data_IF_528537240433
#
_entry.id   IF_528537240433
#
_cell.length_a   1.000
_cell.length_b   1.000
_cell.length_c   1.000
_cell.angle_alpha   90.00
_cell.angle_beta   90.00
_cell.angle_gamma   90.00
#
_symmetry.space_group_name_H-M   'P 1'
#
loop_
_entity.id
_entity.type
_entity.pdbx_description
1 polymer ?
#
# COMPACT_ATOMS: atom_id res chain seq x y z
N UNK A 1 -15.41 14.25 12.59
CA UNK A 1 -14.18 13.93 11.96
C UNK A 1 -13.08 13.47 12.35
N UNK A 2 -12.85 12.63 11.78
CA UNK A 2 -11.10 12.11 12.27
C UNK A 2 -10.05 12.89 11.60
N UNK A 3 -9.11 13.45 12.47
CA UNK A 3 -8.22 14.14 12.26
C UNK A 3 -7.26 12.94 11.35
N UNK A 4 -7.23 12.49 9.94
CA UNK A 4 -5.76 11.83 9.28
C UNK A 4 -4.98 12.66 8.76
N UNK A 5 -4.48 13.52 10.13
CA UNK A 5 -3.49 14.72 9.73
C UNK A 5 -2.17 13.97 9.80
N UNK A 6 -1.33 13.43 8.57
CA UNK A 6 0.22 13.40 9.45
C UNK A 6 0.45 12.18 8.38
N UNK A 7 0.51 10.81 8.79
CA UNK A 7 0.79 9.41 8.47
C UNK A 7 0.44 9.42 6.77
N UNK A 8 -0.92 9.80 6.36
CA UNK A 8 -0.78 9.30 4.51
C UNK A 8 -0.12 10.17 4.05
N UNK A 9 0.13 11.76 3.89
CA UNK A 9 1.28 12.81 3.36
C UNK A 9 2.15 12.05 3.32
N UNK A 10 2.96 11.20 4.65
CA UNK A 10 4.64 11.16 4.50
C UNK A 10 5.22 9.71 3.82
N UNK A 11 3.67 8.84 3.70
CA UNK A 11 3.60 8.02 2.59
C UNK A 11 3.84 8.05 0.91
N UNK A 12 3.64 8.97 0.29
CA UNK A 12 2.59 10.00 -0.67
C UNK A 12 3.95 10.23 -1.48
N UNK A 13 4.97 10.45 -0.75
CA UNK A 13 6.42 10.98 -1.91
C UNK A 13 7.64 10.16 -2.23
N UNK A 14 7.17 9.04 -1.72
CA UNK A 14 8.37 8.38 -1.56
C UNK A 14 9.67 6.86 -2.52
N UNK A 15 7.83 6.75 -3.90
CA UNK A 15 8.46 5.97 -4.50
C UNK A 15 9.31 5.42 -5.59
N UNK A 16 9.14 7.10 -6.47
CA UNK A 16 9.12 7.91 -7.51
C UNK A 16 10.30 6.98 -8.61
N UNK A 17 11.64 6.19 -7.72
CA UNK A 17 12.80 5.71 -8.41
C UNK A 17 12.86 4.24 -8.88
N UNK A 18 11.93 3.06 -8.19
CA UNK A 18 12.39 1.63 -8.09
C UNK A 18 11.80 1.19 -9.50
N UNK A 19 12.40 0.84 -10.47
CA UNK A 19 12.42 0.31 -12.11
C UNK A 19 13.31 -0.24 -11.96
N UNK A 20 13.37 -1.40 -12.28
CA UNK A 20 14.03 -2.82 -12.71
C UNK A 20 14.08 -3.85 -12.68
N UNK A 21 13.48 -4.71 -13.74
CA UNK A 21 13.73 -6.65 -13.59
C UNK A 21 13.43 -6.95 -12.66
N UNK A 22 12.07 -8.07 -14.01
CA UNK A 22 11.64 -9.17 -13.89
C UNK A 22 11.23 -10.15 -12.44
N UNK A 23 11.03 -11.43 -12.51
CA UNK A 23 9.92 -12.14 -11.70
C UNK A 23 10.70 -12.66 -10.11
N UNK A 24 11.55 -12.37 -10.23
CA UNK A 24 12.17 -12.09 -9.05
C UNK A 24 11.93 -10.67 -8.07
N UNK A 25 11.13 -10.20 -8.80
CA UNK A 25 10.24 -8.70 -8.25
C UNK A 25 9.64 -8.45 -7.34
N UNK A 26 8.37 -9.65 -7.57
CA UNK A 26 7.36 -9.87 -6.56
C UNK A 26 7.56 -10.66 -5.38
N UNK A 27 8.79 -11.61 -5.64
CA UNK A 27 10.11 -11.99 -4.52
C UNK A 27 10.42 -11.14 -3.95
N UNK A 28 10.65 -10.10 -4.70
CA UNK A 28 11.88 -8.68 -3.91
C UNK A 28 10.86 -7.45 -2.97
N UNK A 29 9.80 -7.48 -3.87
CA UNK A 29 8.97 -6.88 -3.19
C UNK A 29 8.23 -7.03 -1.83
N UNK A 30 8.27 -8.61 -1.38
CA UNK A 30 7.97 -9.40 -0.65
C UNK A 30 9.04 -9.59 0.59
N UNK A 31 10.19 -9.10 0.01
CA UNK A 31 11.83 -9.70 0.97
C UNK A 31 11.78 -8.05 1.50
N UNK A 32 11.83 -6.88 0.67
CA UNK A 32 11.84 -5.74 0.67
C UNK A 32 10.57 -5.18 2.06
N UNK A 33 9.60 -5.47 1.86
CA UNK A 33 8.60 -5.39 3.11
C UNK A 33 8.50 -6.13 3.93
N UNK A 34 8.91 -7.03 3.66
CA UNK A 34 9.53 -8.01 5.34
C UNK A 34 10.57 -7.32 6.05
N UNK A 35 11.77 -7.13 5.15
CA UNK A 35 12.44 -6.02 5.99
C UNK A 35 12.58 -4.51 6.28
N UNK A 36 11.60 -3.77 5.71
CA UNK A 36 10.91 -2.69 5.75
C UNK A 36 10.19 -2.98 7.51
N UNK A 37 9.64 -4.20 8.07
CA UNK A 37 8.44 -4.56 8.88
C UNK A 37 9.93 -5.33 9.87
N UNK A 38 10.58 -6.06 9.80
CA UNK A 38 11.38 -6.97 10.42
C UNK A 38 12.82 -6.49 10.94
N UNK A 39 13.53 -5.57 10.13
CA UNK A 39 14.54 -4.44 10.67
C UNK A 39 14.34 -3.84 11.59
N UNK A 40 13.08 -3.09 11.76
CA UNK A 40 12.94 -2.36 12.45
C UNK A 40 13.18 -2.14 14.08
N UNK A 41 12.94 -3.53 14.56
CA UNK A 41 13.00 -3.73 15.66
C UNK A 41 14.52 -3.48 16.13
N UNK A 42 15.47 -4.26 15.75
CA UNK A 42 16.44 -4.20 16.40
C UNK A 42 17.28 -3.05 16.06
N UNK A 43 16.58 -2.14 15.03
CA UNK A 43 17.31 -1.17 14.48
C UNK A 43 17.21 0.23 15.30
N UNK A 44 16.03 0.20 16.50
CA UNK A 44 15.94 1.22 16.97
C UNK A 44 16.18 0.85 17.92
N UNK A 45 16.16 -0.25 18.90
CA UNK A 45 17.13 -0.59 19.85
C UNK A 45 18.41 -0.16 19.95
N UNK A 46 18.78 0.01 18.79
CA UNK A 46 20.18 0.23 18.32
C UNK A 46 20.61 1.71 18.39
N UNK A 47 19.27 2.44 17.53
CA UNK A 47 19.68 3.82 16.90
C UNK A 47 19.22 4.50 18.72
N UNK A 48 18.32 4.21 19.60
CA UNK A 48 18.17 4.83 20.77
C UNK A 48 19.68 4.99 21.62
N UNK A 49 20.40 3.92 21.13
CA UNK A 49 21.75 4.06 21.82
C UNK A 49 22.92 4.71 21.38
N UNK A 50 22.58 5.66 20.45
CA UNK A 50 23.51 6.56 19.16
C UNK A 50 23.05 8.20 20.23
N UNK A 51 24.43 8.82 20.12
CA UNK A 51 24.28 9.92 21.39
C UNK A 51 23.81 11.33 20.37
N UNK A 52 24.35 11.37 19.09
CA UNK A 52 24.11 12.59 18.12
C UNK A 52 23.76 12.43 17.17
N UNK A 53 23.33 11.39 16.61
CA UNK A 53 21.78 11.59 15.74
C UNK A 53 21.03 10.25 15.22
N UNK A 54 20.01 9.81 16.00
CA UNK A 54 19.76 8.16 15.46
C UNK A 54 18.55 8.45 14.46
N UNK A 55 18.18 9.23 13.72
CA UNK A 55 17.32 9.08 12.82
C UNK A 55 18.60 8.67 11.37
N UNK A 56 19.83 9.71 11.16
CA UNK A 56 20.85 9.48 10.56
C UNK A 56 22.27 8.05 10.38
N UNK A 57 21.72 7.30 11.53
CA UNK A 57 22.47 6.06 11.99
C UNK A 57 21.46 5.06 11.38
N UNK A 58 19.80 4.95 12.03
CA UNK A 58 19.33 4.36 10.55
C UNK A 58 19.64 3.93 9.47
N UNK A 59 19.30 5.20 8.82
CA UNK A 59 19.49 5.55 7.53
C UNK A 59 21.04 4.66 7.21
N UNK A 60 22.08 5.38 7.82
CA UNK A 60 23.06 4.58 7.65
C UNK A 60 23.32 3.07 7.41
N UNK A 61 22.93 2.20 8.47
CA UNK A 61 22.44 1.05 8.67
C UNK A 61 22.01 0.61 7.91
N UNK A 62 20.63 0.81 7.48
CA UNK A 62 19.82 0.22 6.28
C UNK A 62 20.78 0.48 4.96
N UNK A 63 21.50 1.40 4.41
CA UNK A 63 22.14 1.80 3.13
C UNK A 63 23.08 0.51 3.68
N UNK A 64 23.60 0.54 4.60
CA UNK A 64 24.73 -0.56 4.81
C UNK A 64 24.24 -2.18 4.46
N UNK A 65 23.36 -2.52 4.99
CA UNK A 65 22.59 -3.57 4.66
C UNK A 65 21.56 -3.71 3.33
N UNK A 66 21.87 -2.98 2.20
CA UNK A 66 21.97 -3.15 1.17
C UNK A 66 20.33 -2.85 0.60
N UNK A 67 19.63 -1.62 1.50
CA UNK A 67 18.84 -0.90 1.25
C UNK A 67 18.64 0.21 0.25
N UNK A 68 17.57 0.23 -0.45
CA UNK A 68 17.75 1.64 -0.92
C UNK A 68 17.91 2.88 -0.27
N UNK A 69 18.53 4.18 -0.16
CA UNK A 69 18.79 5.59 0.15
C UNK A 69 16.96 5.83 0.58
N UNK A 70 16.29 5.75 -0.59
CA UNK A 70 15.33 6.33 -0.33
C UNK A 70 14.90 5.69 0.87
N UNK A 71 14.57 4.24 0.85
CA UNK A 71 14.00 3.43 1.74
C UNK A 71 14.12 3.79 3.41
N UNK A 72 15.63 3.94 3.46
CA UNK A 72 16.48 4.35 5.03
C UNK A 72 15.99 5.49 5.15
N UNK A 73 15.91 6.68 4.49
CA UNK A 73 15.68 7.81 4.68
C UNK A 73 13.89 7.88 5.09
N UNK A 74 13.21 7.42 4.54
CA UNK A 74 11.97 7.13 5.30
C UNK A 74 11.30 6.44 6.45
N UNK A 75 12.36 5.24 6.33
CA UNK A 75 11.96 4.83 7.93
C UNK A 75 12.68 5.73 9.02
N UNK A 76 13.80 6.23 9.06
CA UNK A 76 14.48 6.90 9.55
C UNK A 76 13.60 8.75 10.05
N UNK A 77 12.19 8.47 8.93
CA UNK A 77 11.71 9.76 9.32
C UNK A 77 10.40 9.37 10.01
N UNK A 78 10.31 8.13 10.52
CA UNK A 78 9.40 7.99 11.46
C UNK A 78 9.89 7.29 12.52
N UNK A 79 11.38 8.21 13.05
CA UNK A 79 11.67 7.94 14.38
C UNK A 79 11.25 9.43 14.93
N UNK A 80 10.71 9.42 16.23
CA UNK A 80 10.30 10.32 16.92
C UNK A 80 11.49 10.53 18.20
N UNK A 81 12.13 11.49 18.44
CA UNK A 81 13.08 12.03 19.64
C UNK A 81 12.00 12.89 20.71
N UNK A 82 12.31 12.08 21.62
CA UNK A 82 11.20 12.44 23.50
C UNK A 82 12.84 12.55 24.57
N UNK A 83 12.89 13.71 24.17
CA UNK A 83 13.84 13.59 25.60
C UNK A 83 15.17 12.98 25.03
N UNK A 84 15.36 11.88 25.63
CA UNK A 84 16.79 11.07 25.20
C UNK A 84 16.53 10.13 25.17
N UNK A 85 14.81 9.61 24.69
CA UNK A 85 14.80 8.54 24.07
C UNK A 85 14.16 8.56 22.56
N UNK A 86 14.63 7.51 21.90
CA UNK A 86 13.82 7.15 20.18
C UNK A 86 13.00 6.28 20.31
N UNK A 87 11.66 6.76 19.56
CA UNK A 87 10.39 5.87 19.40
C UNK A 87 10.54 5.71 18.13
N UNK A 88 9.62 5.33 18.06
CA UNK A 88 8.46 4.91 16.65
C UNK A 88 7.46 5.71 16.76
N UNK A 89 7.27 6.39 15.25
CA UNK A 89 6.35 7.23 15.08
C UNK A 89 5.04 6.45 15.48
N UNK A 90 4.14 5.27 14.94
CA UNK A 90 3.65 4.79 15.14
C UNK A 90 3.74 3.24 15.87
N UNK A 91 2.90 2.41 16.52
CA UNK A 91 3.01 0.88 16.77
C UNK A 91 3.33 0.17 15.65
N UNK A 92 4.82 -0.47 16.30
CA UNK A 92 4.92 -1.30 14.95
C UNK A 92 4.92 -3.23 15.02
N UNK A 93 4.10 -3.43 16.24
CA UNK A 93 3.84 -4.52 16.48
C UNK A 93 2.25 -4.06 15.74
N UNK A 94 1.41 -3.42 15.88
CA UNK A 94 0.49 -2.90 14.99
C UNK A 94 0.72 -2.85 13.47
N UNK A 95 1.46 -2.40 13.04
CA UNK A 95 1.76 -2.21 11.13
C UNK A 95 2.53 -4.07 11.14
N UNK A 96 2.42 -4.49 11.98
CA UNK A 96 3.16 -6.12 11.65
C UNK A 96 1.59 -6.82 11.99
N UNK A 97 1.03 -6.54 12.61
CA UNK A 97 -0.18 -7.42 12.50
C UNK A 97 -1.16 -7.03 11.43
N UNK A 98 -1.14 -4.92 10.91
CA UNK A 98 -1.61 -5.34 9.65
C UNK A 98 -1.36 -5.89 8.56
N UNK A 99 0.37 -5.74 8.49
CA UNK A 99 0.53 -6.60 7.34
C UNK A 99 0.46 -8.03 6.74
N UNK A 100 0.35 -9.09 8.14
CA UNK A 100 0.19 -10.04 8.73
C UNK A 100 -1.36 -10.03 8.20
N UNK A 101 -2.32 -9.70 8.38
CA UNK A 101 -3.61 -9.29 7.83
C UNK A 101 -3.75 -9.06 6.27
N UNK A 102 -2.83 -8.52 5.92
CA UNK A 102 -3.19 -8.60 4.72
C UNK A 102 -2.59 -9.08 3.80
N UNK A 103 -1.58 -9.77 4.02
CA UNK A 103 -0.92 -10.85 3.75
C UNK A 103 -1.90 -12.04 3.57
N UNK A 104 -2.21 -12.66 4.44
CA UNK A 104 -3.41 -13.65 4.80
C UNK A 104 -4.20 -13.65 4.50
N UNK A 105 -5.04 -12.37 4.36
CA UNK A 105 -6.49 -12.45 3.33
C UNK A 105 -6.59 -12.70 2.10
N UNK A 106 -7.79 -13.58 1.90
CA UNK A 106 -8.18 -13.76 0.81
C UNK A 106 -9.82 -13.39 0.18
N UNK A 107 -10.21 -12.14 -0.26
CA UNK A 107 -11.49 -11.33 -0.63
C UNK A 107 -11.73 -12.24 -2.27
N UNK A 108 -11.49 -13.46 -2.51
CA UNK A 108 -11.56 -14.33 -3.99
C UNK A 108 -13.38 -14.35 -4.10
N UNK A 109 -13.78 -15.00 -2.96
CA UNK A 109 -14.83 -15.67 -2.53
C UNK A 109 -15.72 -14.09 -2.51
N UNK A 110 -15.68 -13.54 -1.89
CA UNK A 110 -16.66 -12.17 -2.02
C UNK A 110 -16.63 -10.96 -3.44
N UNK A 111 -15.57 -11.51 -4.33
CA UNK A 111 -15.35 -11.02 -5.25
C UNK A 111 -16.49 -12.19 -6.29
N UNK A 112 -16.07 -13.39 -6.28
CA UNK A 112 -16.79 -14.39 -7.22
C UNK A 112 -18.46 -14.71 -6.90
N UNK A 113 -18.82 -14.26 -5.82
CA UNK A 113 -19.86 -14.37 -5.07
C UNK A 113 -20.26 -12.98 -3.94
N UNK A 114 -20.48 -11.74 -5.23
CA UNK A 114 -20.81 -10.53 -4.20
C UNK A 114 -22.37 -10.95 -3.35
N UNK A 115 -22.49 -10.65 -2.22
CA UNK A 115 -24.36 -10.48 -1.91
C UNK A 115 -25.02 -9.69 -2.49
N UNK A 116 -26.11 -9.79 -2.53
CA UNK A 116 -27.24 -8.99 -3.11
C UNK A 116 -27.19 -7.24 -2.56
N UNK A 117 -27.76 -6.47 -3.33
CA UNK A 117 -26.93 -5.33 -3.50
C UNK A 117 -25.77 -4.50 -2.84
N UNK A 118 -24.51 -5.41 -2.84
CA UNK A 118 -22.97 -5.17 -2.89
C UNK A 118 -22.82 -4.87 -3.95
N UNK A 119 -22.55 -3.48 -4.87
CA UNK A 119 -21.90 -3.01 -5.85
C UNK A 119 -20.21 -2.76 -5.61
N UNK A 120 -19.13 -3.57 -6.23
CA UNK A 120 -17.73 -3.56 -6.00
C UNK A 120 -17.30 -3.08 -6.91
N UNK A 121 -16.15 -1.99 -6.74
CA UNK A 121 -15.74 -1.19 -8.08
C UNK A 121 -14.31 -1.24 -8.00
N UNK A 122 -13.76 -2.19 -9.22
CA UNK A 122 -12.14 -2.56 -8.83
C UNK A 122 -11.33 -1.32 -9.23
N UNK A 123 -10.69 -0.56 -9.21
CA UNK A 123 -9.75 0.47 -10.02
C UNK A 123 -8.42 -0.38 -10.04
N UNK A 124 -8.31 -0.69 -11.15
CA UNK A 124 -6.77 -1.36 -11.74
C UNK A 124 -5.81 -0.23 -12.05
N UNK A 125 -4.56 0.31 -11.67
CA UNK A 125 -3.63 1.42 -12.02
C UNK A 125 -3.23 0.56 -13.40
N UNK A 126 -3.20 1.05 -14.90
CA UNK A 126 -2.65 0.32 -16.14
C UNK A 126 -1.13 -0.08 -16.07
N UNK A 127 -0.43 0.54 -15.38
CA UNK A 127 1.24 0.61 -15.07
C UNK A 127 1.61 -0.47 -13.71
N UNK A 128 0.56 -1.00 -13.34
CA UNK A 128 0.77 -1.77 -12.09
C UNK A 128 1.39 -3.19 -11.85
N UNK A 129 2.75 -3.37 -11.29
CA UNK A 129 3.35 -4.41 -11.43
C UNK A 129 2.79 -5.21 -10.47
N UNK A 130 2.07 -5.15 -9.56
CA UNK A 130 1.53 -5.91 -8.32
C UNK A 130 0.32 -6.80 -8.55
N UNK A 131 -0.09 -6.94 -9.98
CA UNK A 131 -1.25 -7.99 -9.94
C UNK A 131 -0.54 -8.86 -10.93
N UNK A 132 -0.56 -10.30 -10.78
CA UNK A 132 -0.63 -11.83 -11.46
C UNK A 132 -1.79 -11.11 -13.11
N UNK A 133 -1.40 -11.80 -14.16
CA UNK A 133 -1.56 -12.11 -15.22
C UNK A 133 -3.03 -12.70 -15.05
N UNK A 134 -2.73 -13.51 -14.06
CA UNK A 134 -4.02 -14.31 -13.95
C UNK A 134 -5.64 -13.95 -13.35
N UNK A 135 -4.65 -13.25 -12.27
CA UNK A 135 -5.89 -12.42 -11.38
C UNK A 135 -6.48 -11.12 -11.75
N UNK A 136 -5.74 -10.68 -13.00
CA UNK A 136 -6.34 -9.70 -14.23
C UNK A 136 -7.06 -10.27 -15.13
N UNK A 137 -7.13 -11.72 -15.50
CA UNK A 137 -7.77 -12.48 -16.17
C UNK A 137 -9.33 -12.55 -15.39
N UNK A 138 -8.56 -12.81 -14.03
CA UNK A 138 -9.96 -13.54 -13.33
C UNK A 138 -10.62 -12.63 -13.03
N UNK A 139 -10.16 -11.19 -12.96
CA UNK A 139 -11.45 -9.73 -12.15
C UNK A 139 -11.95 -9.47 -13.64
N UNK A 140 -11.61 -9.22 -15.02
CA UNK A 140 -12.13 -9.25 -16.60
C UNK A 140 -13.16 -10.02 -16.54
N UNK A 141 -13.09 -11.43 -16.42
CA UNK A 141 -14.12 -12.38 -16.33
C UNK A 141 -15.17 -12.28 -15.45
N UNK A 142 -14.61 -11.73 -14.20
CA UNK A 142 -16.01 -11.62 -12.89
C UNK A 142 -16.82 -10.11 -13.81
N UNK A 143 -15.79 -8.94 -13.99
CA UNK A 143 -16.81 -7.63 -14.62
C UNK A 143 -17.39 -8.04 -15.91
N UNK A 144 -17.45 -9.31 -16.28
CA UNK A 144 -18.30 -9.38 -17.75
C UNK A 144 -19.41 -10.53 -17.14
N UNK A 145 -19.26 -10.80 -15.78
CA UNK A 145 -20.35 -11.82 -15.88
C UNK A 145 -21.96 -11.06 -15.50
N UNK A 146 -23.12 -11.86 -16.16
CA UNK A 146 -24.52 -11.76 -16.14
C UNK A 146 -24.57 -11.38 -14.99
N UNK A 147 -25.33 -9.81 -14.94
CA UNK A 147 -25.84 -9.91 -13.04
C UNK A 147 -27.10 -10.38 -13.09
N UNK A 148 -27.17 -11.20 -11.78
CA UNK A 148 -28.45 -12.42 -11.44
C UNK A 148 -28.84 -11.24 -10.70
N UNK A 149 -30.40 -10.89 -10.62
CA UNK A 149 -31.22 -10.48 -9.44
C UNK A 149 -30.77 -11.11 -8.24
N UNK A 150 -30.41 -11.73 -7.83
CA UNK A 150 -30.15 -12.09 -6.29
C UNK A 150 -28.38 -12.00 -6.29
N UNK A 151 -28.11 -11.71 -6.73
CA UNK A 151 -26.17 -11.07 -6.69
C UNK A 151 -25.67 -10.10 -6.21
N UNK A 152 -24.85 -9.21 -5.94
CA UNK A 152 -24.10 -8.21 -6.08
C UNK A 152 -23.41 -8.14 -7.60
N UNK A 153 -22.81 -7.16 -7.63
CA UNK A 153 -21.74 -6.85 -8.94
C UNK A 153 -20.36 -6.72 -8.86
N UNK A 154 -19.84 -7.04 -9.45
CA UNK A 154 -17.86 -6.73 -9.82
C UNK A 154 -17.91 -5.79 -10.75
N UNK A 155 -17.22 -4.75 -11.20
CA UNK A 155 -16.69 -3.95 -12.53
C UNK A 155 -15.58 -3.49 -11.57
N UNK A 156 -14.90 -3.74 -12.75
CA UNK A 156 -13.18 -3.15 -13.16
C UNK A 156 -13.11 -2.33 -14.25
N UNK A 157 -12.33 -1.35 -13.81
CA UNK A 157 -12.02 0.08 -14.32
C UNK A 157 -10.38 0.12 -14.33
N UNK A 158 -10.17 0.21 -15.61
CA UNK A 158 -8.27 0.47 -16.02
C UNK A 158 -7.90 1.98 -15.61
N UNK A 159 -7.21 2.58 -14.98
CA UNK A 159 -6.86 4.22 -14.73
C UNK A 159 -5.84 4.08 -15.33
N UNK A 160 -5.82 4.87 -16.55
CA UNK A 160 -4.52 5.14 -17.65
C UNK A 160 -3.42 6.03 -17.28
N UNK A 161 -2.31 5.74 -16.73
CA UNK A 161 -1.36 6.63 -17.00
C UNK A 161 -0.97 6.23 -15.51
N UNK A 162 -1.28 5.37 -15.03
CA UNK A 162 -0.99 5.60 -13.63
C UNK A 162 -0.20 4.10 -12.67
N UNK A 163 0.85 4.31 -11.98
CA UNK A 163 1.01 3.17 -10.86
C UNK A 163 0.85 2.65 -9.76
N UNK A 164 1.61 2.27 -8.59
CA UNK A 164 1.22 2.18 -7.63
C UNK A 164 0.25 2.99 -6.96
N UNK A 165 0.21 4.71 -6.79
CA UNK A 165 -0.21 5.29 -6.46
C UNK A 165 -1.24 6.42 -7.10
N UNK A 166 -2.47 5.62 -7.49
CA UNK A 166 -3.39 6.20 -8.43
C UNK A 166 -4.08 7.62 -8.52
N UNK A 167 -3.80 8.18 -6.72
CA UNK A 167 -4.60 9.12 -6.44
C UNK A 167 -3.19 10.45 -6.79
N UNK A 168 -2.38 10.12 -7.03
CA UNK A 168 -0.89 11.01 -7.06
C UNK A 168 -0.85 10.85 -8.79
N UNK A 169 -1.23 9.55 -9.23
CA UNK A 169 -0.73 9.72 -10.45
C UNK A 169 -1.48 9.78 -11.79
N UNK A 170 -3.02 9.48 -10.98
CA UNK A 170 -4.12 10.33 -12.13
C UNK A 170 -5.42 10.84 -11.27
N UNK A 171 -5.22 11.97 -10.58
CA UNK A 171 -6.57 12.13 -9.45
C UNK A 171 -7.52 12.29 -10.38
N UNK A 172 -7.41 13.41 -11.42
CA UNK A 172 -8.76 13.32 -12.30
C UNK A 172 -9.49 12.27 -12.58
N UNK A 173 -8.86 10.96 -13.41
CA UNK A 173 -9.65 10.06 -13.79
C UNK A 173 -10.35 9.34 -12.66
N UNK A 174 -8.94 9.33 -11.68
CA UNK A 174 -9.58 8.30 -10.44
C UNK A 174 -11.34 9.11 -10.06
N UNK A 175 -11.09 10.15 -9.78
CA UNK A 175 -12.09 11.35 -9.54
C UNK A 175 -13.48 10.73 -10.45
N UNK A 176 -13.20 10.78 -11.89
CA UNK A 176 -14.24 10.72 -12.67
C UNK A 176 -14.85 9.07 -12.89
N UNK A 177 -14.04 7.94 -12.53
CA UNK A 177 -14.08 6.76 -12.37
C UNK A 177 -15.10 6.67 -10.68
N UNK A 178 -14.33 7.42 -9.78
CA UNK A 178 -15.71 7.44 -8.67
C UNK A 178 -16.54 7.95 -8.39
N UNK A 179 -16.61 9.00 -9.33
CA UNK A 179 -17.98 10.13 -9.02
C UNK A 179 -19.50 9.70 -8.95
N UNK A 180 -19.48 8.61 -9.99
CA UNK A 180 -21.06 8.11 -10.15
C UNK A 180 -21.27 6.99 -9.25
N UNK A 181 -20.58 6.52 -8.32
CA UNK A 181 -20.93 5.71 -6.99
C UNK A 181 -21.04 6.36 -5.83
N UNK A 182 -20.56 7.73 -6.21
CA UNK A 182 -20.64 8.33 -4.88
C UNK A 182 -22.24 9.16 -5.25
N UNK A 183 -22.44 9.74 -6.23
CA UNK A 183 -23.76 10.69 -6.69
C UNK A 183 -24.89 9.26 -6.67
N UNK A 184 -24.88 8.09 -6.84
CA UNK A 184 -25.66 7.19 -6.70
C UNK A 184 -26.30 6.63 -5.15
N UNK A 185 -24.92 7.34 -4.85
CA UNK A 185 -25.54 6.81 -3.04
C UNK A 185 -26.01 8.21 -2.50
N UNK A 186 -25.81 9.23 -3.11
CA UNK A 186 -26.67 10.80 -2.68
C UNK A 186 -27.99 10.46 -3.03
N UNK A 187 -28.67 9.88 -3.92
CA UNK A 187 -29.85 9.31 -4.25
C UNK A 187 -30.76 8.91 -3.08
N UNK A 188 -30.73 8.75 -2.46
CA UNK A 188 -31.34 7.92 -1.12
C UNK A 188 -31.75 9.19 0.03
#
# INVERSE_FOLDING_TARGET
>A
MVKLNGFCKRWQVFLHRFHRASRAAAARCFLHARACITVPVAAVAAAARQPNNPCMWVVDHMINLGFSKSLSEWIGSNLKKDNEHVTWAFDLQAAIDMFNSYRERSYWTLLENPPKGLDIAIVQAELSDRWLSDDVQRLKALSRRESKPDAGKVSLHVLPNSGHWVHVDNPKGLLEIMTPNFLSAAKI
#
